data_IF_324641815139
#
_entry.id   IF_324641815139
#
_cell.length_a   1.000
_cell.length_b   1.000
_cell.length_c   1.000
_cell.angle_alpha   90.00
_cell.angle_beta   90.00
_cell.angle_gamma   90.00
#
_symmetry.space_group_name_H-M   'P 1'
#
loop_
_entity.id
_entity.type
_entity.pdbx_description
1 polymer ?
#
# COMPACT_ATOMS: atom_id res chain seq x y z
N UNK A 1 60.23 -8.70 -15.03
CA UNK A 1 58.52 -8.88 -15.71
C UNK A 1 57.81 -9.27 -14.98
N UNK A 2 58.35 -11.01 -14.62
CA UNK A 2 57.35 -11.82 -13.90
C UNK A 2 57.01 -11.71 -12.73
N UNK A 3 57.98 -11.05 -11.75
CA UNK A 3 57.40 -10.84 -10.93
C UNK A 3 56.37 -9.48 -10.36
N UNK A 4 56.46 -8.67 -11.71
CA UNK A 4 55.54 -7.01 -11.41
C UNK A 4 54.15 -7.70 -12.34
N UNK A 5 53.76 -8.92 -12.65
CA UNK A 5 53.00 -8.91 -13.56
C UNK A 5 51.91 -10.04 -12.17
N UNK A 6 52.83 -10.45 -11.27
CA UNK A 6 51.60 -11.51 -9.82
C UNK A 6 51.35 -10.34 -9.08
N UNK A 7 52.52 -9.24 -8.47
CA UNK A 7 51.70 -8.42 -7.69
C UNK A 7 50.64 -7.60 -8.03
N UNK A 8 50.80 -7.33 -9.30
CA UNK A 8 49.31 -6.59 -10.00
C UNK A 8 48.04 -7.37 -10.27
N UNK A 9 47.87 -8.65 -10.54
CA UNK A 9 46.99 -9.61 -10.22
C UNK A 9 46.59 -9.86 -8.83
N UNK A 10 47.25 -9.65 -7.10
CA UNK A 10 47.08 -10.02 -6.25
C UNK A 10 46.25 -8.91 -5.51
N UNK A 11 47.17 -7.74 -6.17
CA UNK A 11 46.35 -6.04 -5.80
C UNK A 11 44.82 -5.99 -6.43
N UNK A 12 44.42 -6.54 -7.86
CA UNK A 12 43.14 -7.08 -8.33
C UNK A 12 42.26 -7.45 -7.59
N UNK A 13 42.94 -9.18 -6.69
CA UNK A 13 42.43 -10.30 -6.23
C UNK A 13 41.68 -9.52 -5.01
N UNK A 14 42.13 -8.57 -4.47
CA UNK A 14 42.25 -7.70 -3.15
C UNK A 14 40.96 -7.18 -3.21
N UNK A 15 40.89 -6.60 -4.87
CA UNK A 15 39.67 -5.54 -4.80
C UNK A 15 38.60 -5.37 -4.91
N UNK A 16 38.34 -6.92 -5.77
CA UNK A 16 37.19 -7.77 -5.92
C UNK A 16 36.13 -7.95 -4.56
N UNK A 17 36.58 -7.73 -3.47
CA UNK A 17 36.13 -8.27 -2.46
C UNK A 17 35.15 -7.46 -1.89
N UNK A 18 34.81 -6.31 -1.87
CA UNK A 18 33.78 -5.32 -2.03
C UNK A 18 32.69 -5.49 -2.35
N UNK A 19 32.40 -6.51 -2.62
CA UNK A 19 30.92 -6.44 -2.90
C UNK A 19 29.81 -5.19 -2.05
N UNK A 20 29.99 -4.33 -2.54
CA UNK A 20 28.92 -3.59 -1.48
C UNK A 20 27.51 -4.14 -1.46
N UNK A 21 26.99 -4.80 -0.04
CA UNK A 21 25.73 -5.53 0.19
C UNK A 21 24.98 -4.31 0.30
N UNK A 22 24.16 -3.32 -0.31
CA UNK A 22 23.21 -2.68 -0.27
C UNK A 22 21.61 -2.97 0.34
N UNK A 23 21.93 -3.75 1.65
CA UNK A 23 20.68 -3.54 2.14
C UNK A 23 19.64 -2.47 1.96
N UNK A 24 18.40 -2.45 1.14
CA UNK A 24 17.48 -1.81 0.95
C UNK A 24 16.69 -1.97 1.91
N UNK A 25 17.13 -1.39 3.07
CA UNK A 25 16.22 -0.90 4.35
C UNK A 25 14.71 0.09 3.72
N UNK A 26 13.97 -0.68 3.87
CA UNK A 26 12.94 -0.64 3.75
C UNK A 26 12.60 0.58 4.92
N UNK A 27 12.19 1.72 4.64
CA UNK A 27 12.61 2.53 5.95
C UNK A 27 10.98 2.50 5.93
N UNK A 28 10.57 2.10 7.06
CA UNK A 28 8.90 1.94 7.93
C UNK A 28 8.70 3.30 7.66
N UNK A 29 7.87 3.51 6.31
CA UNK A 29 6.82 4.79 6.15
C UNK A 29 6.09 4.43 7.11
N UNK A 30 5.70 5.53 8.07
CA UNK A 30 4.80 5.62 9.43
C UNK A 30 3.63 5.15 8.71
N UNK A 31 3.26 3.87 9.04
CA UNK A 31 1.50 3.95 8.97
C UNK A 31 0.68 4.44 9.86
N UNK A 32 -0.48 4.33 9.18
CA UNK A 32 -1.72 4.52 10.16
C UNK A 32 -2.62 3.34 10.24
N UNK A 33 -2.65 2.62 10.93
CA UNK A 33 -3.22 1.70 11.39
C UNK A 33 -4.69 1.67 12.03
N UNK A 34 -5.56 1.82 10.97
CA UNK A 34 -7.13 1.43 11.51
C UNK A 34 -8.01 0.42 11.87
N UNK A 35 -8.54 0.36 13.10
CA UNK A 35 -9.30 -1.16 13.33
C UNK A 35 -10.83 -0.84 12.95
N UNK A 36 -11.84 -1.41 12.32
CA UNK A 36 -13.26 -1.43 12.45
C UNK A 36 -13.80 -2.83 12.27
N UNK A 37 -14.23 -2.96 13.64
CA UNK A 37 -14.94 -4.23 13.39
C UNK A 37 -13.87 -5.43 13.26
N UNK A 38 -13.90 -6.54 12.30
CA UNK A 38 -12.73 -7.63 12.57
C UNK A 38 -12.17 -7.16 10.75
N UNK A 39 -11.68 -6.09 10.88
CA UNK A 39 -11.18 -5.84 9.53
C UNK A 39 -10.05 -4.30 9.99
N UNK A 40 -8.74 -4.47 9.94
CA UNK A 40 -7.28 -3.71 9.45
C UNK A 40 -7.35 -2.96 8.76
N UNK A 41 -7.42 -1.47 8.99
CA UNK A 41 -7.32 -0.59 7.18
C UNK A 41 -5.41 -0.20 7.96
N UNK A 42 -5.00 -0.94 6.50
CA UNK A 42 -3.50 0.16 7.10
C UNK A 42 -3.21 1.42 5.56
N UNK A 43 -2.48 2.69 6.15
CA UNK A 43 -2.61 3.62 5.53
C UNK A 43 -1.44 4.25 5.97
N UNK A 44 -0.91 4.96 4.82
CA UNK A 44 0.67 6.01 4.56
C UNK A 44 -0.12 6.97 5.51
N UNK A 45 1.23 7.56 6.41
CA UNK A 45 0.89 8.59 7.31
C UNK A 45 0.51 9.81 6.95
N UNK A 46 0.95 9.86 5.62
CA UNK A 46 0.33 11.35 4.58
C UNK A 46 -1.10 11.09 4.50
N UNK A 47 -1.79 10.25 4.98
CA UNK A 47 -2.96 10.06 4.53
C UNK A 47 -3.85 10.93 5.51
N UNK A 48 -4.67 11.57 4.76
CA UNK A 48 -5.86 12.93 5.88
C UNK A 48 -6.96 11.95 6.42
N UNK A 49 -7.54 12.16 7.18
CA UNK A 49 -8.54 11.91 8.14
C UNK A 49 -9.47 11.48 7.22
N UNK A 50 -9.94 12.71 6.52
CA UNK A 50 -11.45 12.87 5.86
C UNK A 50 -11.05 11.54 4.60
N UNK A 51 -9.90 11.40 4.06
CA UNK A 51 -9.57 9.92 3.09
C UNK A 51 -10.03 8.46 3.36
N UNK A 52 -9.35 8.57 4.27
CA UNK A 52 -9.58 7.33 5.56
C UNK A 52 -10.61 7.04 5.77
N UNK A 53 -11.50 7.94 6.13
CA UNK A 53 -12.69 7.92 6.66
C UNK A 53 -13.67 7.37 5.41
N UNK A 54 -13.31 8.10 4.05
CA UNK A 54 -14.31 7.83 2.86
C UNK A 54 -14.09 6.65 2.16
N UNK A 55 -12.86 5.93 2.57
CA UNK A 55 -11.83 4.62 2.24
C UNK A 55 -12.40 3.88 2.68
N UNK A 56 -12.66 4.15 4.33
CA UNK A 56 -13.34 3.03 5.10
C UNK A 56 -14.98 2.83 4.79
N UNK A 57 -15.55 3.90 4.56
CA UNK A 57 -17.07 3.90 4.17
C UNK A 57 -17.09 3.45 2.68
N UNK A 58 -16.42 3.74 1.90
CA UNK A 58 -16.49 3.22 0.67
C UNK A 58 -15.71 1.24 0.49
N UNK A 59 -15.37 0.86 1.87
CA UNK A 59 -14.81 -0.40 1.81
C UNK A 59 -16.18 -1.47 1.90
N UNK A 60 -16.65 -0.88 3.26
CA UNK A 60 -17.90 -1.62 3.86
C UNK A 60 -19.14 -1.32 2.94
N UNK A 61 -19.40 -0.28 1.82
CA UNK A 61 -20.59 -0.11 1.04
C UNK A 61 -20.36 -0.85 -0.35
N UNK A 62 -21.14 -2.31 -0.34
CA UNK A 62 -21.40 -2.99 -1.71
C UNK A 62 -22.01 -2.81 -2.79
N UNK A 63 -22.27 -1.38 -2.75
CA UNK A 63 -22.94 -0.97 -4.08
C UNK A 63 -21.61 -0.24 -5.07
N UNK A 64 -21.59 -1.28 -6.28
CA UNK A 64 -20.70 -0.94 -6.84
C UNK A 64 -20.89 0.69 -7.96
N UNK A 65 -22.07 1.07 -7.54
CA UNK A 65 -22.67 2.61 -7.69
C UNK A 65 -21.70 3.65 -7.27
N UNK A 66 -21.13 4.28 -7.77
CA UNK A 66 -20.30 5.79 -7.17
C UNK A 66 -21.21 6.52 -6.68
N UNK A 67 -21.07 6.24 -5.30
CA UNK A 67 -21.35 7.61 -4.41
C UNK A 67 -20.83 8.77 -4.46
N UNK A 68 -21.71 9.34 -5.48
CA UNK A 68 -21.44 10.84 -5.82
C UNK A 68 -22.43 11.80 -5.76
N UNK A 69 -22.72 12.43 -4.31
CA UNK A 69 -23.41 13.59 -4.47
C UNK A 69 -22.26 14.73 -5.57
N UNK A 70 -22.89 15.30 -6.52
CA UNK A 70 -22.21 16.43 -7.42
C UNK A 70 -22.58 17.46 -6.79
N UNK A 71 -21.78 17.98 -6.70
CA UNK A 71 -21.04 19.18 -5.83
C UNK A 71 -21.37 20.20 -7.01
N UNK A 72 -22.03 21.22 -6.67
CA UNK A 72 -21.70 22.75 -8.22
C UNK A 72 -20.40 22.66 -8.81
N UNK A 73 -19.38 22.52 -7.82
CA UNK A 73 -17.77 22.59 -8.42
C UNK A 73 -17.32 21.90 -8.62
N UNK A 74 -17.53 20.57 -8.76
CA UNK A 74 -17.16 19.38 -9.90
C UNK A 74 -17.98 19.23 -11.15
N UNK A 75 -18.90 19.33 -10.95
CA UNK A 75 -19.90 20.15 -12.16
C UNK A 75 -19.44 20.55 -13.31
N UNK A 76 -18.58 22.13 -12.75
CA UNK A 76 -17.97 23.36 -13.36
C UNK A 76 -16.78 22.22 -13.50
N UNK A 77 -15.46 22.29 -12.84
CA UNK A 77 -14.29 22.05 -13.13
C UNK A 77 -14.02 20.55 -12.64
N UNK A 78 -14.69 19.65 -12.90
CA UNK A 78 -14.20 18.65 -12.61
C UNK A 78 -13.65 17.74 -11.74
N UNK A 79 -13.75 16.13 -11.53
CA UNK A 79 -13.32 16.15 -10.18
C UNK A 79 -11.80 16.28 -10.03
N UNK A 80 -11.38 16.59 -8.59
CA UNK A 80 -9.53 16.36 -8.51
C UNK A 80 -9.95 15.37 -7.91
N UNK A 81 -9.28 14.24 -8.64
CA UNK A 81 -9.24 13.13 -7.55
C UNK A 81 -7.51 12.79 -7.24
N UNK A 82 -7.60 12.02 -5.98
CA UNK A 82 -6.07 11.77 -5.61
C UNK A 82 -6.73 10.44 -5.07
N UNK A 83 -5.77 9.63 -5.18
CA UNK A 83 -5.29 8.29 -5.62
C UNK A 83 -4.29 7.62 -4.23
N UNK A 84 -4.55 6.69 -3.63
CA UNK A 84 -3.93 6.30 -2.49
C UNK A 84 -3.89 4.56 -3.07
N UNK A 85 -3.29 3.66 -2.43
CA UNK A 85 -3.02 2.69 -2.01
C UNK A 85 -3.24 2.50 -0.60
N UNK A 86 -4.53 1.27 -0.43
CA UNK A 86 -4.73 1.15 1.10
C UNK A 86 -4.95 -0.55 1.16
N UNK A 87 -4.63 -1.62 2.69
CA UNK A 87 -4.67 -2.61 2.57
C UNK A 87 -5.54 -2.74 3.70
N UNK A 88 -6.38 -3.46 3.56
CA UNK A 88 -7.77 -3.89 4.06
C UNK A 88 -6.96 -5.25 4.55
N UNK A 89 -6.98 -5.51 5.91
CA UNK A 89 -6.83 -6.72 6.72
C UNK A 89 -8.34 -7.76 7.30
N UNK A 90 -9.15 -8.40 6.62
CA UNK A 90 -10.15 -9.03 7.18
C UNK A 90 -10.07 -10.25 8.13
N UNK A 91 -9.66 -10.24 9.72
CA UNK A 91 -9.39 -11.32 10.67
C UNK A 91 -10.79 -12.13 10.24
N UNK A 92 -10.12 -13.54 10.42
CA UNK A 92 -11.05 -14.71 10.39
C UNK A 92 -12.04 -14.56 9.95
N UNK A 93 -11.57 -14.22 8.53
CA UNK A 93 -12.76 -14.69 6.95
C UNK A 93 -13.13 -16.22 6.73
N UNK A 94 -12.49 -16.98 7.40
CA UNK A 94 -12.64 -18.30 7.21
C UNK A 94 -12.12 -18.96 8.43
N UNK A 95 -12.73 -20.11 8.17
CA UNK A 95 -12.64 -21.37 9.65
C UNK A 95 -11.41 -21.81 9.21
N UNK A 96 -10.51 -22.08 8.74
CA UNK A 96 -8.98 -23.31 8.53
C UNK A 96 -8.16 -22.05 7.48
N UNK A 97 -6.41 -22.35 8.30
CA UNK A 97 -5.65 -21.82 7.69
C UNK A 97 -5.45 -21.76 6.18
N UNK A 98 -4.56 -20.59 6.03
CA UNK A 98 -4.75 -19.58 6.16
C UNK A 98 -6.20 -18.60 6.59
N UNK A 99 -6.42 -18.25 7.80
CA UNK A 99 -7.63 -17.32 8.15
C UNK A 99 -8.22 -15.99 7.83
N UNK A 100 -7.17 -15.34 7.72
CA UNK A 100 -7.02 -13.78 7.52
C UNK A 100 -7.45 -13.53 5.90
N UNK A 101 -7.89 -12.74 5.65
CA UNK A 101 -7.94 -12.13 3.92
C UNK A 101 -7.65 -10.87 3.95
N UNK A 102 -5.84 -10.40 3.16
CA UNK A 102 -5.78 -8.95 3.00
C UNK A 102 -6.25 -9.02 1.62
N UNK A 103 -6.80 -7.69 1.43
CA UNK A 103 -6.94 -7.29 0.41
C UNK A 103 -6.18 -5.59 -0.11
N UNK A 104 -5.82 -5.37 -0.98
CA UNK A 104 -5.23 -4.32 -1.36
C UNK A 104 -5.72 -3.23 -2.62
N UNK A 105 -6.49 -2.65 -2.38
CA UNK A 105 -7.37 -1.55 -3.34
C UNK A 105 -6.07 -0.56 -3.35
N UNK A 106 -6.94 0.51 -4.78
CA UNK A 106 -6.50 1.26 -5.18
C UNK A 106 -7.92 2.39 -4.88
N UNK A 107 -7.89 3.23 -4.21
CA UNK A 107 -8.72 4.25 -3.64
C UNK A 107 -8.53 5.31 -4.38
N UNK A 108 -9.56 5.92 -5.38
CA UNK A 108 -9.69 7.39 -5.87
C UNK A 108 -10.45 8.04 -5.33
N UNK A 109 -10.44 9.22 -4.45
CA UNK A 109 -11.37 9.99 -3.78
C UNK A 109 -11.26 11.55 -4.04
N UNK A 110 -12.21 12.27 -4.47
CA UNK A 110 -12.44 13.50 -4.92
C UNK A 110 -12.27 14.67 -3.69
N UNK A 111 -11.19 15.31 -3.91
CA UNK A 111 -10.87 16.37 -2.94
C UNK A 111 -12.02 17.20 -2.70
N UNK A 112 -12.74 17.46 -3.52
CA UNK A 112 -13.80 18.70 -3.19
C UNK A 112 -15.63 17.93 -2.84
N UNK A 113 -15.53 16.72 -3.31
CA UNK A 113 -17.16 16.14 -2.91
C UNK A 113 -16.78 14.44 -2.34
N UNK A 114 -18.11 13.67 -2.32
CA UNK A 114 -18.07 12.57 -1.38
C UNK A 114 -17.81 11.80 -2.58
N UNK A 115 -17.62 11.58 -4.10
CA UNK A 115 -17.15 11.33 -5.29
C UNK A 115 -15.73 10.19 -4.45
N UNK A 116 -15.83 8.57 -4.28
CA UNK A 116 -14.97 7.78 -4.26
C UNK A 116 -15.38 6.95 -5.33
N UNK A 117 -14.04 5.96 -5.85
CA UNK A 117 -13.71 5.07 -6.33
C UNK A 117 -12.73 3.87 -6.01
N UNK A 118 -13.29 2.45 -5.82
CA UNK A 118 -12.42 1.38 -5.27
C UNK A 118 -12.54 0.27 -6.55
N UNK A 119 -10.95 0.31 -6.79
CA UNK A 119 -10.64 -0.95 -7.47
C UNK A 119 -9.66 -1.61 -6.72
N UNK A 120 -10.01 -3.36 -6.52
CA UNK A 120 -8.79 -3.98 -6.00
C UNK A 120 -7.81 -5.14 -6.97
N UNK A 121 -6.92 -4.18 -6.37
CA UNK A 121 -5.71 -4.87 -6.80
C UNK A 121 -5.04 -6.01 -6.77
N UNK A 122 -5.48 -6.34 -5.28
CA UNK A 122 -5.02 -7.61 -4.93
C UNK A 122 -5.55 -8.61 -3.78
N UNK A 123 -5.88 -10.02 -3.93
CA UNK A 123 -6.91 -10.44 -2.75
C UNK A 123 -6.06 -11.66 -2.31
N UNK A 124 -5.57 -12.08 -1.22
CA UNK A 124 -5.19 -13.24 -0.86
C UNK A 124 -5.32 -13.87 0.59
N UNK A 125 -5.18 -14.72 0.74
CA UNK A 125 -5.53 -15.24 2.62
C UNK A 125 -3.50 -15.44 3.15
N UNK A 126 -4.07 -15.06 4.20
CA UNK A 126 -2.31 -15.09 5.25
C UNK A 126 -2.89 -15.26 6.15
N UNK A 127 -1.94 -15.96 6.96
CA UNK A 127 -1.82 -16.59 8.57
C UNK A 127 -1.28 -15.19 8.84
N UNK A 128 -2.53 -14.73 10.10
CA UNK A 128 -2.27 -13.12 11.11
C UNK A 128 -2.75 -13.84 12.37
N UNK A 129 -3.58 -14.53 12.37
CA UNK A 129 -3.94 -14.85 13.93
C UNK A 129 -3.65 -16.37 14.34
N UNK A 130 -2.80 -16.10 15.17
CA UNK A 130 -2.51 -17.16 16.25
C UNK A 130 -3.57 -17.79 16.79
#
# INVERSE_FOLDING_TARGET
>A
MKKFIAIVMVVVSLFSVMSISVFATEEREDTIIVTVNETEFIFDADTTEEFRNKAIAAYFNESDEDVATYGLICTLFGHKLESKVITAITHKKRATDPRCLRETYEMQACSRCDYITKSLISSSYISCCA
#
